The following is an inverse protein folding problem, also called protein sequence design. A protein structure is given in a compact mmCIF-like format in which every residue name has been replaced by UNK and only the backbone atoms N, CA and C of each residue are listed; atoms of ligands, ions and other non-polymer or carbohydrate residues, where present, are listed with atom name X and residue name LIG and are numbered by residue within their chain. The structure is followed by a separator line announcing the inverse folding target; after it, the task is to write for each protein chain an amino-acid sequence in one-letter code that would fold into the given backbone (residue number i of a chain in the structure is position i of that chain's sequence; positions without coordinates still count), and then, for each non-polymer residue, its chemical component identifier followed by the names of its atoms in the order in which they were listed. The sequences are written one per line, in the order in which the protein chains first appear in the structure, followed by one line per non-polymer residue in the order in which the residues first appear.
data_IF_414036700161
#
_entry.id   IF_414036700161
#
_cell.length_a   1.000
_cell.length_b   1.000
_cell.length_c   1.000
_cell.angle_alpha   90.00
_cell.angle_beta   90.00
_cell.angle_gamma   90.00
#
_symmetry.space_group_name_H-M   'P 1'
#
loop_
_entity.id
_entity.type
_entity.pdbx_description
1 polymer ?
#
# COMPACT_ATOMS: atom_id res chain seq x y z
N UNK A 1 -1.32 -3.02 10.28
CA UNK A 1 -2.46 -2.36 9.00
C UNK A 1 -1.82 -3.36 8.00
N UNK A 2 -3.12 -4.14 7.13
CA UNK A 2 -3.03 -4.34 5.69
C UNK A 2 -3.08 -4.21 4.42
N UNK A 3 -2.13 -4.60 3.64
CA UNK A 3 -2.50 -4.12 2.50
C UNK A 3 -3.95 -3.80 1.49
N UNK A 4 -4.25 -4.75 2.33
CA UNK A 4 -5.84 -5.47 1.35
C UNK A 4 -6.89 -4.67 1.86
N UNK A 5 -6.97 -4.13 3.14
CA UNK A 5 -7.50 -3.17 4.20
C UNK A 5 -7.64 -1.72 3.38
N UNK A 6 -6.27 -1.20 2.65
CA UNK A 6 -6.00 0.11 2.32
C UNK A 6 -6.81 0.00 0.93
N UNK A 7 -6.56 -1.30 -0.17
CA UNK A 7 -6.91 -1.15 -1.86
C UNK A 7 -8.58 -1.54 -1.80
N UNK A 8 -8.98 -2.10 -0.69
CA UNK A 8 -11.06 -2.15 -0.32
C UNK A 8 -11.41 -0.46 -0.15
N UNK A 9 -10.42 0.40 -0.52
CA UNK A 9 -11.17 1.97 0.09
C UNK A 9 -11.34 2.38 -1.34
N UNK A 10 -12.21 3.23 -0.98
CA UNK A 10 -12.20 4.39 -2.31
C UNK A 10 -10.87 5.34 -2.31
N UNK A 11 -10.52 6.18 -3.18
CA UNK A 11 -9.64 6.98 -3.33
C UNK A 11 -9.57 8.10 -2.33
N UNK A 12 -11.26 8.62 -2.14
CA UNK A 12 -11.13 9.72 -1.48
C UNK A 12 -11.09 9.47 0.13
N UNK A 13 -11.17 8.32 0.64
CA UNK A 13 -11.15 7.91 1.81
C UNK A 13 -9.48 7.70 2.25
N UNK A 14 -8.84 7.33 1.08
CA UNK A 14 -7.02 7.36 0.99
C UNK A 14 -6.90 8.76 1.23
N UNK A 15 -7.10 9.84 0.58
CA UNK A 15 -6.78 10.91 0.17
C UNK A 15 -6.53 11.56 1.82
N UNK A 16 -8.18 11.02 2.11
CA UNK A 16 -8.64 11.95 3.79
C UNK A 16 -7.32 11.30 4.65
N UNK A 17 -7.08 10.05 4.48
CA UNK A 17 -5.90 9.14 5.81
C UNK A 17 -4.64 9.95 5.21
N UNK A 18 -4.45 10.18 4.16
CA UNK A 18 -3.21 10.62 3.72
C UNK A 18 -2.68 12.00 4.06
N UNK A 19 -3.94 12.84 4.23
CA UNK A 19 -3.85 14.32 4.54
C UNK A 19 -3.75 14.33 6.49
N UNK A 20 -4.31 13.71 6.69
CA UNK A 20 -4.00 13.38 8.29
C UNK A 20 -3.29 12.91 9.18
N UNK A 21 -2.35 12.22 8.06
CA UNK A 21 -1.23 11.57 7.89
C UNK A 21 0.21 12.73 8.04
N UNK A 22 -0.12 13.39 7.26
CA UNK A 22 0.74 14.78 6.68
C UNK A 22 1.36 14.45 5.92
N UNK A 23 1.34 13.65 4.58
CA UNK A 23 1.64 12.98 3.40
C UNK A 23 1.66 14.36 2.72
N UNK A 24 2.57 14.91 2.60
CA UNK A 24 2.34 15.92 0.65
C UNK A 24 1.44 15.32 -0.52
N UNK A 25 0.98 16.05 -1.44
CA UNK A 25 0.67 15.99 -2.43
C UNK A 25 -0.28 15.03 -2.93
N UNK A 26 -1.10 14.44 -1.65
CA UNK A 26 -1.47 13.22 -1.99
C UNK A 26 -2.67 12.89 -3.09
N UNK A 27 -3.46 14.15 -3.49
CA UNK A 27 -4.52 14.50 -4.63
C UNK A 27 -3.86 14.06 -5.43
N UNK A 28 -2.35 14.18 -5.88
CA UNK A 28 -1.54 14.21 -7.20
C UNK A 28 -1.00 12.54 -7.49
N UNK A 29 -1.07 11.91 -6.41
CA UNK A 29 -1.07 10.45 -6.76
C UNK A 29 -1.48 9.87 -7.23
N UNK A 30 -1.22 8.32 -7.41
CA UNK A 30 -2.06 7.33 -7.97
C UNK A 30 -2.40 6.61 -6.87
N UNK A 31 -3.82 5.35 -6.88
CA UNK A 31 -4.37 5.30 -5.42
C UNK A 31 -3.18 3.89 -5.11
N UNK A 32 -2.58 3.35 -6.22
CA UNK A 32 -1.38 2.64 -5.38
C UNK A 32 -0.17 3.39 -4.60
N UNK A 33 0.54 4.32 -5.73
CA UNK A 33 1.05 5.07 -4.70
C UNK A 33 0.76 5.57 -3.31
N UNK A 34 -0.38 6.39 -3.53
CA UNK A 34 -0.89 6.82 -2.06
C UNK A 34 -1.10 5.71 -0.97
N UNK A 35 -1.47 4.35 -1.17
CA UNK A 35 -1.56 3.68 -0.46
C UNK A 35 0.11 2.78 0.13
N UNK A 36 1.06 2.78 -0.67
CA UNK A 36 2.13 3.05 -0.16
C UNK A 36 2.33 4.02 0.64
N UNK A 37 2.50 4.91 0.42
CA UNK A 37 3.10 6.23 1.40
C UNK A 37 1.86 6.47 2.28
N UNK A 38 1.21 5.80 2.52
CA UNK A 38 0.32 5.63 3.85
C UNK A 38 1.24 4.36 4.32
N UNK A 39 0.69 3.40 4.44
CA UNK A 39 1.89 2.59 4.87
C UNK A 39 3.25 2.91 5.16
N UNK A 40 3.72 3.52 4.40
CA UNK A 40 5.30 3.60 4.64
C UNK A 40 5.22 4.72 5.84
N UNK A 41 4.25 5.83 6.37
CA UNK A 41 4.22 6.66 7.19
C UNK A 41 3.90 6.25 8.72
N UNK A 42 2.57 5.47 8.48
CA UNK A 42 2.98 4.47 9.64
C UNK A 42 3.70 3.67 10.26
N UNK A 43 4.72 2.74 9.31
CA UNK A 43 5.65 1.87 9.55
C UNK A 43 6.72 2.90 10.10
N UNK A 44 6.67 4.11 9.95
CA UNK A 44 8.04 4.73 10.20
C UNK A 44 7.37 5.23 11.91
N UNK A 45 5.98 5.29 12.11
CA UNK A 45 5.47 5.70 13.33
C UNK A 45 5.21 4.37 14.15
N UNK A 46 5.85 2.84 13.98
CA UNK A 46 5.86 2.11 14.86
C UNK A 46 5.00 0.78 14.36
N UNK A 47 4.17 1.17 13.84
CA UNK A 47 2.97 0.51 13.13
C UNK A 47 3.59 -0.75 12.06
N UNK A 48 2.98 -1.74 12.49
CA UNK A 48 3.03 -3.29 12.29
C UNK A 48 2.22 -3.01 11.16
N UNK A 49 2.82 -3.06 9.07
CA UNK A 49 2.33 -3.55 8.15
C UNK A 49 2.50 -4.54 7.74
N UNK A 50 1.26 -5.25 7.05
CA UNK A 50 1.23 -6.54 6.63
C UNK A 50 0.88 -6.86 4.69
N UNK A 51 1.43 -7.41 3.81
CA UNK A 51 0.87 -7.59 2.79
C UNK A 51 1.12 -9.15 2.82
N UNK A 52 -0.36 -9.13 1.65
CA UNK A 52 -0.62 -10.72 1.56
C UNK A 52 -0.10 -10.80 -0.28
N UNK A 53 0.11 -12.40 -0.84
CA UNK A 53 -0.28 -12.49 -2.09
C UNK A 53 0.56 -13.80 -2.44
N UNK A 54 0.39 -14.07 -3.70
CA UNK A 54 0.92 -15.36 -3.92
C UNK A 54 2.04 -15.14 -4.79
N UNK A 55 3.34 -16.24 -3.82
CA UNK A 55 4.70 -16.19 -4.17
C UNK A 55 5.01 -16.95 -5.87
N UNK A 56 5.60 -15.68 -6.22
CA UNK A 56 6.15 -15.82 -7.73
C UNK A 56 7.61 -15.42 -7.94
N UNK A 57 8.07 -16.69 -7.93
CA UNK A 57 9.93 -16.99 -7.54
C UNK A 57 10.23 -16.73 -9.35
N UNK A 58 11.32 -16.14 -9.37
CA UNK A 58 12.49 -15.54 -10.63
C UNK A 58 13.37 -16.80 -11.07
N UNK A 59 13.86 -17.06 -12.35
CA UNK A 59 14.84 -17.76 -12.41
C UNK A 59 16.44 -17.67 -11.45
N UNK A 60 16.04 -16.40 -11.29
CA UNK A 60 17.69 -15.61 -10.29
C UNK A 60 17.41 -16.20 -8.50
N UNK A 61 16.68 -16.75 -8.41
CA UNK A 61 16.31 -17.22 -6.53
C UNK A 61 15.69 -16.36 -5.96
N UNK A 62 15.09 -15.01 -6.37
CA UNK A 62 14.30 -14.26 -5.65
C UNK A 62 12.90 -14.33 -5.65
N UNK A 63 11.92 -14.36 -4.96
CA UNK A 63 10.56 -13.77 -5.44
C UNK A 63 9.84 -12.44 -5.17
N UNK A 64 8.52 -12.45 -5.49
CA UNK A 64 7.40 -11.16 -5.30
C UNK A 64 6.08 -12.04 -4.79
N UNK A 65 5.64 -11.22 -4.20
CA UNK A 65 4.26 -11.91 -3.13
C UNK A 65 3.41 -10.83 -4.41
N UNK A 66 2.38 -11.59 -5.43
CA UNK A 66 1.56 -10.89 -6.59
C UNK A 66 -0.25 -10.79 -6.05
N UNK A 67 -0.78 -9.78 -5.82
CA UNK A 67 -2.18 -9.64 -5.97
C UNK A 67 -2.80 -10.76 -6.67
N UNK A 68 -3.76 -11.32 -5.81
CA UNK A 68 -4.50 -12.53 -6.79
C UNK A 68 -5.45 -11.50 -7.93
N UNK A 69 -5.57 -10.11 -7.72
CA UNK A 69 -6.06 -9.39 -9.18
C UNK A 69 -5.10 -8.26 -9.17
N UNK A 70 -4.04 -8.73 -9.43
CA UNK A 70 -2.83 -8.18 -10.36
C UNK A 70 -3.15 -8.00 -11.92
N UNK A 71 -4.01 -8.88 -12.10
CA UNK A 71 -4.57 -9.49 -14.23
C UNK A 71 -5.44 -8.75 -14.45
#
# INVERSE_FOLDING_TARGET
MHLSELKALHVSALITMGEELEIENVSRMRKQELMFAIMKKRAKGGEQVFGDGVLEVLPDGFGFLRAPDAS
#
